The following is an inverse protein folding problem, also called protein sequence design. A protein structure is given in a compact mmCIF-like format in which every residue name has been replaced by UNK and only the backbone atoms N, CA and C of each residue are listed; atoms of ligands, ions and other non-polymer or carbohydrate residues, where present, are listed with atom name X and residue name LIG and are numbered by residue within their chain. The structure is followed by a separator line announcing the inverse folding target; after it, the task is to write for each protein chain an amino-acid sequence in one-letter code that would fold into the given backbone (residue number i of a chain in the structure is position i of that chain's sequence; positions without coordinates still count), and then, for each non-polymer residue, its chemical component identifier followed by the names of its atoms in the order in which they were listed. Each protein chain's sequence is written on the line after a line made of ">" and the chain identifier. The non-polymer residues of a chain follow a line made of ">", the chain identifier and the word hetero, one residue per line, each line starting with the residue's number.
data_IF_149510759625
#
_entry.id   IF_149510759625
#
_cell.length_a   1.000
_cell.length_b   1.000
_cell.length_c   1.000
_cell.angle_alpha   90.00
_cell.angle_beta   90.00
_cell.angle_gamma   90.00
#
_symmetry.space_group_name_H-M   'P 1'
#
loop_
_entity.id
_entity.type
_entity.pdbx_description
1 polymer ?
#
# COMPACT_ATOMS: atom_id res chain seq x y z
N UNK A 1 15.51 8.39 19.56
CA UNK A 1 16.30 7.34 19.30
C UNK A 1 17.20 7.28 18.42
N UNK A 2 18.79 7.33 18.90
CA UNK A 2 19.80 7.55 17.86
C UNK A 2 20.85 6.35 17.65
N UNK A 3 21.08 5.71 16.69
CA UNK A 3 22.38 5.19 16.86
C UNK A 3 23.61 5.06 15.81
N UNK A 4 24.70 4.68 16.32
CA UNK A 4 26.11 4.63 15.67
C UNK A 4 26.99 3.73 15.87
N UNK A 5 27.62 3.62 14.30
CA UNK A 5 28.49 2.70 14.35
C UNK A 5 29.49 2.58 16.03
N UNK A 6 30.69 1.55 15.65
CA UNK A 6 31.68 1.72 15.98
C UNK A 6 32.86 2.95 15.59
N UNK A 7 32.48 3.26 14.44
CA UNK A 7 33.53 4.42 13.82
C UNK A 7 33.16 5.91 13.93
N UNK A 8 32.09 5.45 15.04
CA UNK A 8 31.32 6.72 15.70
C UNK A 8 29.93 7.59 14.06
N UNK A 9 30.15 7.00 13.31
CA UNK A 9 28.97 7.42 12.43
C UNK A 9 27.62 7.37 12.49
N UNK A 10 26.79 8.07 12.35
CA UNK A 10 25.25 8.22 12.86
C UNK A 10 24.60 7.02 11.69
N UNK A 11 23.55 5.63 12.35
CA UNK A 11 23.61 4.32 11.63
C UNK A 11 22.08 4.84 11.54
N UNK A 12 21.26 5.29 12.60
CA UNK A 12 19.54 5.61 12.90
C UNK A 12 19.58 6.42 13.50
N UNK A 13 19.13 7.40 12.72
CA UNK A 13 18.06 8.35 13.53
C UNK A 13 16.32 8.49 13.47
N UNK A 14 15.74 8.16 14.56
CA UNK A 14 14.40 8.37 14.63
C UNK A 14 14.27 10.13 13.83
N UNK A 15 14.77 11.19 14.10
CA UNK A 15 14.38 12.28 13.64
C UNK A 15 14.38 12.47 12.45
N UNK A 16 14.31 11.29 11.65
CA UNK A 16 14.63 11.91 9.94
C UNK A 16 13.88 10.26 9.90
N UNK A 17 14.38 9.39 10.52
CA UNK A 17 13.67 7.79 10.26
C UNK A 17 11.77 7.76 10.63
N UNK A 18 11.25 8.92 10.48
CA UNK A 18 9.74 8.99 10.92
C UNK A 18 8.82 8.57 9.28
N UNK A 19 8.32 7.15 9.68
CA UNK A 19 7.13 6.58 9.03
C UNK A 19 5.92 7.37 9.33
N UNK A 20 5.35 8.17 8.44
CA UNK A 20 3.74 9.12 8.36
C UNK A 20 2.71 8.19 7.80
N UNK A 21 1.80 8.01 8.04
CA UNK A 21 0.73 7.52 7.27
C UNK A 21 -0.12 9.24 6.67
N UNK A 22 -0.12 8.71 5.69
CA UNK A 22 -0.37 9.83 4.73
C UNK A 22 -1.25 9.74 3.70
N UNK A 23 -1.65 8.48 3.98
CA UNK A 23 -3.19 8.23 3.05
C UNK A 23 -4.18 6.80 4.19
N UNK A 24 -5.43 7.27 4.43
CA UNK A 24 -5.59 5.85 5.32
C UNK A 24 -7.13 6.17 4.04
N UNK A 25 -7.35 4.92 3.42
CA UNK A 25 -8.75 5.07 2.78
C UNK A 25 -9.77 3.68 2.42
N UNK A 26 -10.91 3.52 2.65
CA UNK A 26 -11.42 2.15 2.37
C UNK A 26 -11.72 2.39 0.85
N UNK A 27 -11.04 1.01 0.08
CA UNK A 27 -10.88 0.52 -1.31
C UNK A 27 -11.79 -0.48 -1.12
N UNK A 28 -13.35 -0.93 -2.37
CA UNK A 28 -13.84 -1.57 -2.24
C UNK A 28 -14.35 -2.48 -3.79
N UNK A 29 -14.16 -3.44 -4.06
CA UNK A 29 -14.50 -3.92 -5.04
C UNK A 29 -15.94 -4.73 -5.63
N UNK A 30 -16.56 -4.83 -4.26
CA UNK A 30 -18.04 -5.44 -4.01
C UNK A 30 -19.00 -5.64 -5.21
N UNK A 31 -18.80 -4.40 -5.86
CA UNK A 31 -19.47 -4.31 -7.20
C UNK A 31 -18.93 -4.87 -8.91
N UNK A 32 -17.47 -5.20 -8.44
CA UNK A 32 -17.07 -5.41 -9.77
C UNK A 32 -17.21 -6.41 -10.64
N UNK A 33 -17.65 -6.59 -11.76
CA UNK A 33 -17.88 -7.40 -13.01
C UNK A 33 -16.67 -7.80 -13.46
N UNK A 34 -14.80 -8.04 -13.07
CA UNK A 34 -14.58 -8.23 -13.42
C UNK A 34 -12.87 -7.72 -13.25
N UNK A 35 -11.86 -7.73 -13.24
CA UNK A 35 -10.55 -7.31 -13.42
C UNK A 35 -10.64 -5.60 -13.00
N UNK A 36 -10.20 -5.29 -12.48
CA UNK A 36 -10.32 -3.41 -12.27
C UNK A 36 -9.29 -2.59 -11.38
N UNK A 37 -8.67 -1.31 -11.52
CA UNK A 37 -7.86 -0.95 -10.81
C UNK A 37 -8.66 0.53 -10.44
N UNK A 38 -8.35 0.82 -8.92
CA UNK A 38 -8.61 1.98 -8.24
C UNK A 38 -7.45 3.00 -8.05
N UNK A 39 -7.21 4.33 -8.14
CA UNK A 39 -6.48 5.29 -8.42
C UNK A 39 -7.04 6.11 -7.32
N UNK A 40 -5.58 6.06 -6.01
CA UNK A 40 -5.11 6.93 -4.83
C UNK A 40 -4.51 8.52 -5.22
N UNK A 41 -4.34 9.43 -5.64
CA UNK A 41 -3.53 10.52 -4.88
C UNK A 41 -2.96 10.52 -3.95
N UNK A 42 -1.54 10.19 -3.83
CA UNK A 42 -0.44 10.57 -2.66
C UNK A 42 0.57 11.56 -3.08
N UNK A 43 0.24 12.55 -3.32
CA UNK A 43 1.73 13.70 -3.43
C UNK A 43 2.70 13.58 -2.94
N UNK A 44 4.04 13.76 -3.66
CA UNK A 44 5.37 13.37 -2.75
C UNK A 44 5.47 12.21 -1.95
N UNK A 45 4.78 11.09 -2.52
CA UNK A 45 5.03 9.72 -2.68
C UNK A 45 5.47 8.84 -3.65
N UNK A 46 6.30 8.06 -3.52
CA UNK A 46 6.71 7.23 -4.44
C UNK A 46 7.66 6.14 -4.47
N UNK A 47 7.86 5.19 -5.20
CA UNK A 47 8.74 3.72 -4.71
C UNK A 47 10.28 4.06 -4.16
N UNK A 48 10.46 5.20 -3.93
CA UNK A 48 11.78 5.41 -3.02
C UNK A 48 11.85 6.11 -1.72
N UNK A 49 10.48 6.46 -1.65
CA UNK A 49 10.36 7.07 -0.22
C UNK A 49 8.91 6.42 0.21
N UNK A 50 7.60 5.69 -0.35
CA UNK A 50 6.80 4.86 0.54
C UNK A 50 6.68 3.74 -0.37
N UNK A 51 5.60 3.31 1.13
CA UNK A 51 5.01 2.32 0.83
C UNK A 51 3.64 1.99 1.09
N UNK A 52 2.65 1.17 0.19
CA UNK A 52 0.96 1.59 -0.03
C UNK A 52 0.83 -0.56 0.45
N UNK A 53 -0.04 -0.54 1.78
CA UNK A 53 -0.47 -1.69 2.21
C UNK A 53 -2.06 -1.69 2.20
N UNK A 54 -2.77 -2.59 1.89
CA UNK A 54 -3.85 -2.80 2.47
C UNK A 54 -4.31 -4.05 3.85
N UNK A 55 -5.24 -3.41 4.29
CA UNK A 55 -5.78 -4.49 5.52
C UNK A 55 -7.20 -4.62 5.57
N UNK A 56 -7.37 -6.06 5.69
CA UNK A 56 -8.62 -6.60 5.74
C UNK A 56 -10.04 -5.78 6.95
N UNK A 57 -10.86 -5.30 6.14
CA UNK A 57 -11.92 -4.66 6.87
C UNK A 57 -13.12 -5.55 7.31
N UNK A 58 -13.18 -6.36 8.26
CA UNK A 58 -14.02 -7.68 8.53
C UNK A 58 -13.97 -8.89 8.03
N UNK A 59 -14.78 -9.46 8.25
CA UNK A 59 -14.60 -11.37 7.59
C UNK A 59 -14.54 -11.21 5.86
N UNK A 60 -13.43 -11.70 5.39
CA UNK A 60 -13.05 -12.19 4.56
C UNK A 60 -14.54 -13.70 3.81
N UNK A 61 -15.00 -13.24 2.79
CA UNK A 61 -15.51 -14.17 1.93
C UNK A 61 -14.57 -15.75 1.25
N UNK A 62 -15.25 -16.72 1.18
CA UNK A 62 -14.06 -18.04 0.85
C UNK A 62 -13.22 -17.36 -0.40
N UNK A 63 -13.92 -17.01 -1.36
CA UNK A 63 -13.45 -16.50 -2.53
C UNK A 63 -12.72 -15.33 -2.87
N UNK A 64 -12.56 -14.48 -1.58
CA UNK A 64 -12.08 -13.48 -1.47
C UNK A 64 -10.85 -13.51 -1.09
N UNK A 65 -9.38 -12.80 -1.99
CA UNK A 65 -8.40 -12.22 -2.08
C UNK A 65 -8.08 -10.86 -1.70
N UNK A 66 -6.60 -11.17 -1.03
CA UNK A 66 -5.93 -9.79 -1.17
C UNK A 66 -5.89 -9.23 -2.60
N UNK A 67 -6.33 -7.54 -2.14
CA UNK A 67 -5.93 -6.83 -2.76
C UNK A 67 -4.69 -6.34 -3.51
N UNK A 68 -3.71 -6.41 -4.51
CA UNK A 68 -2.85 -5.91 -5.01
C UNK A 68 -2.65 -3.98 -5.08
N UNK A 69 -1.21 -4.05 -4.24
CA UNK A 69 -0.81 -2.11 -4.17
C UNK A 69 0.26 -2.32 -4.69
N UNK A 70 -0.09 -1.36 -5.90
CA UNK A 70 1.30 -1.06 -6.41
C UNK A 70 1.73 0.98 -6.43
N UNK A 71 2.91 0.67 -5.83
CA UNK A 71 2.96 2.75 -5.41
C UNK A 71 3.58 3.05 -6.90
N UNK A 72 3.42 3.75 -7.19
CA UNK A 72 3.65 4.76 -8.41
C UNK A 72 4.01 6.74 -7.96
N UNK A 73 4.81 7.43 -8.86
CA UNK A 73 5.09 8.20 -8.62
C UNK A 73 3.77 9.32 -8.28
N UNK A 74 3.41 9.95 -7.17
CA UNK A 74 2.36 10.49 -6.35
C UNK A 74 1.10 9.76 -6.64
N UNK A 75 0.80 8.48 -7.37
CA UNK A 75 -0.28 7.63 -7.04
C UNK A 75 0.14 6.37 -6.68
N UNK A 76 -1.23 5.52 -5.57
CA UNK A 76 -1.34 4.48 -5.35
C UNK A 76 -1.82 3.38 -6.30
N UNK A 77 -1.67 2.46 -6.78
CA UNK A 77 -2.84 1.72 -7.65
C UNK A 77 -3.27 0.61 -7.00
N UNK A 78 -4.61 0.53 -6.85
CA UNK A 78 -5.01 -0.80 -5.75
C UNK A 78 -5.82 -1.69 -6.57
N UNK A 79 -5.33 -3.10 -6.53
CA UNK A 79 -6.14 -4.00 -8.13
C UNK A 79 -6.61 -5.42 -7.37
N UNK A 80 -7.97 -5.45 -7.81
CA UNK A 80 -8.34 -6.80 -7.22
C UNK A 80 -7.81 -7.77 -7.81
N UNK A 81 -6.84 -7.88 -8.86
CA UNK A 81 -6.18 -8.82 -9.30
C UNK A 81 -5.04 -9.03 -9.47
N UNK A 82 -4.16 -9.85 -9.79
CA UNK A 82 -2.68 -9.91 -9.61
C UNK A 82 -2.27 -9.29 -10.96
N UNK A 83 -0.97 -8.32 -11.08
CA UNK A 83 -1.13 -7.24 -12.58
C UNK A 83 0.03 -8.87 -12.98
N UNK A 84 0.33 -8.39 -14.66
CA UNK A 84 1.22 -9.35 -14.95
C UNK A 84 0.71 -11.10 -14.93
N UNK A 85 0.03 -10.86 -14.09
CA UNK A 85 -0.51 -12.38 -14.12
C UNK A 85 -1.64 -13.30 -15.31
N UNK A 86 -1.70 -14.04 -15.89
CA UNK A 86 -2.65 -14.17 -16.62
C UNK A 86 -4.12 -14.98 -16.17
N UNK A 87 -4.64 -15.09 -15.17
CA UNK A 87 -5.56 -15.78 -14.53
C UNK A 87 -6.99 -15.18 -14.46
N UNK A 88 -7.94 -15.66 -14.60
CA UNK A 88 -9.54 -15.26 -14.51
C UNK A 88 -9.85 -14.91 -12.93
N UNK A 89 -9.26 -15.19 -11.79
CA UNK A 89 -9.27 -14.97 -10.75
C UNK A 89 -9.57 -13.17 -10.61
N UNK A 90 -10.32 -12.73 -9.86
CA UNK A 90 -10.06 -11.46 -9.16
C UNK A 90 -11.03 -11.17 -7.77
N UNK A 91 -10.82 -10.60 -6.74
CA UNK A 91 -11.48 -9.91 -5.72
C UNK A 91 -12.53 -9.24 -5.39
N UNK A 92 -13.55 -9.26 -5.00
CA UNK A 92 -14.58 -8.72 -4.36
C UNK A 92 -14.98 -7.72 -3.05
N UNK A 93 -13.05 -7.67 -2.32
CA UNK A 93 -12.87 -7.35 -1.56
C UNK A 93 -12.80 -6.02 -0.66
N UNK A 94 -13.42 -5.69 0.43
CA UNK A 94 -13.38 -4.54 0.84
C UNK A 94 -11.78 -4.35 2.03
N UNK A 95 -11.15 -3.40 1.75
CA UNK A 95 -10.06 -3.12 2.33
C UNK A 95 -9.59 -2.23 2.95
N UNK A 96 -8.65 -1.59 4.22
CA UNK A 96 -7.94 -0.35 3.98
C UNK A 96 -6.89 -0.17 3.71
N UNK A 97 -6.78 1.00 2.47
CA UNK A 97 -5.60 1.37 1.98
C UNK A 97 -4.95 2.35 2.60
N UNK A 98 -3.61 1.91 3.36
CA UNK A 98 -2.97 2.65 4.20
C UNK A 98 -2.00 2.73 3.29
N UNK A 99 -1.16 4.25 3.01
CA UNK A 99 -0.17 4.70 2.45
C UNK A 99 0.92 5.52 3.50
N UNK A 100 2.18 4.92 3.72
CA UNK A 100 3.20 5.34 4.62
C UNK A 100 4.29 6.21 3.65
N UNK A 101 4.89 7.15 4.16
CA UNK A 101 6.08 7.66 3.60
C UNK A 101 7.03 7.78 4.87
N UNK A 102 8.48 7.78 4.19
CA UNK A 102 9.35 7.88 5.25
C UNK A 102 10.34 9.28 4.58
N UNK A 103 11.06 9.84 5.80
CA UNK A 103 11.88 10.86 5.54
C UNK A 103 13.05 10.59 5.41
#
# INVERSE_FOLDING_TARGET
>A
MRTWGADGILQFNTDTATWRIVLSSVVSFAGAGGKSTQQYSVPGCNTSNAVAIVLPIGAAASDDRQLETEMADGIVYVRNYINGYAGLMFSHSTMRLIVMRWY
#
